data_IF_157530193077
#
_entry.id   IF_157530193077
#
_cell.length_a   1.000
_cell.length_b   1.000
_cell.length_c   1.000
_cell.angle_alpha   90.00
_cell.angle_beta   90.00
_cell.angle_gamma   90.00
#
_symmetry.space_group_name_H-M   'P 1'
#
loop_
_entity.id
_entity.type
_entity.pdbx_description
1 polymer ?
#
# COMPACT_ATOMS: atom_id res chain seq x y z
N UNK A 1 2.90 -14.77 -14.05
CA UNK A 1 4.58 -15.53 -14.88
C UNK A 1 5.68 -15.89 -13.55
N UNK A 2 5.48 -16.70 -12.95
CA UNK A 2 5.91 -17.71 -11.65
C UNK A 2 7.79 -17.37 -12.37
N UNK A 3 8.70 -17.18 -11.53
CA UNK A 3 9.73 -17.25 -11.97
C UNK A 3 10.51 -18.01 -10.73
N UNK A 4 11.37 -19.38 -11.06
CA UNK A 4 11.92 -20.15 -10.49
C UNK A 4 13.25 -19.38 -9.89
N UNK A 5 13.33 -19.36 -8.35
CA UNK A 5 14.84 -18.69 -7.93
C UNK A 5 16.12 -19.15 -7.48
N UNK A 6 17.06 -19.56 -7.31
CA UNK A 6 17.58 -19.77 -6.71
C UNK A 6 18.38 -19.22 -6.01
N UNK A 7 18.17 -19.00 -4.28
CA UNK A 7 18.56 -17.83 -3.43
C UNK A 7 19.94 -18.49 -3.24
N UNK A 8 21.01 -17.93 -3.27
CA UNK A 8 22.21 -17.96 -2.57
C UNK A 8 22.79 -16.74 -1.75
N UNK A 9 23.13 -17.13 -0.20
CA UNK A 9 22.90 -16.19 0.57
C UNK A 9 24.65 -15.48 0.35
N UNK A 10 25.66 -16.29 -0.80
CA UNK A 10 26.61 -15.66 -0.41
C UNK A 10 26.91 -14.58 -1.55
N UNK A 11 27.51 -13.45 -1.32
CA UNK A 11 27.95 -12.37 -1.96
C UNK A 11 27.07 -11.48 -2.67
N UNK A 12 26.95 -10.17 -2.57
CA UNK A 12 26.18 -9.03 -3.72
C UNK A 12 25.22 -9.51 -4.65
N UNK A 13 24.94 -10.32 -5.05
CA UNK A 13 23.76 -10.57 -6.01
C UNK A 13 22.77 -12.11 -5.20
N UNK A 14 21.73 -11.29 -4.73
CA UNK A 14 21.27 -12.53 -3.69
C UNK A 14 20.31 -13.68 -4.44
N UNK A 15 20.21 -13.63 -5.63
CA UNK A 15 18.82 -14.45 -6.32
C UNK A 15 19.74 -14.49 -7.75
N UNK A 16 19.47 -15.45 -8.49
CA UNK A 16 19.59 -15.57 -9.68
C UNK A 16 18.61 -16.34 -10.46
N UNK A 17 18.17 -16.07 -11.73
CA UNK A 17 16.92 -16.71 -12.54
C UNK A 17 17.78 -17.86 -13.17
N UNK A 18 17.11 -18.76 -12.98
CA UNK A 18 17.42 -19.94 -13.60
C UNK A 18 16.43 -20.40 -14.57
N UNK A 19 14.87 -20.06 -14.57
CA UNK A 19 14.20 -20.44 -15.79
C UNK A 19 12.98 -19.84 -15.27
N UNK A 20 12.03 -18.95 -16.59
CA UNK A 20 10.73 -18.89 -16.35
C UNK A 20 10.18 -19.70 -17.12
N UNK A 21 8.71 -19.99 -15.91
CA UNK A 21 7.72 -20.39 -16.60
C UNK A 21 6.22 -20.47 -16.40
N UNK A 22 5.36 -21.01 -17.34
CA UNK A 22 3.81 -20.79 -16.20
C UNK A 22 3.60 -22.00 -15.63
N UNK A 23 3.29 -21.59 -14.67
CA UNK A 23 2.59 -22.10 -13.43
C UNK A 23 1.04 -21.96 -13.03
N UNK A 24 0.48 -23.40 -12.62
CA UNK A 24 -1.03 -23.33 -12.19
C UNK A 24 -0.85 -23.10 -10.70
N UNK A 25 -1.16 -21.95 -10.22
CA UNK A 25 -1.47 -21.23 -8.78
C UNK A 25 -2.17 -22.31 -7.88
N UNK A 26 -3.33 -23.03 -8.80
CA UNK A 26 -4.13 -23.89 -7.89
C UNK A 26 -3.02 -25.46 -7.41
N UNK A 27 -2.35 -25.47 -7.89
CA UNK A 27 -1.49 -26.68 -7.74
C UNK A 27 -0.39 -26.68 -6.92
N UNK A 28 -0.55 -25.30 -6.18
CA UNK A 28 0.46 -24.94 -5.09
C UNK A 28 -0.26 -25.15 -3.36
N UNK A 29 1.26 -25.62 -2.42
CA UNK A 29 0.53 -25.61 -1.23
C UNK A 29 -0.11 -24.37 -0.66
N UNK A 30 1.04 -23.65 -0.87
CA UNK A 30 0.51 -21.89 -0.66
C UNK A 30 1.02 -21.24 -1.74
N UNK A 31 0.33 -19.64 -1.29
CA UNK A 31 1.06 -18.49 -2.34
C UNK A 31 0.79 -17.25 -1.27
N UNK A 32 1.73 -16.73 -1.42
CA UNK A 32 2.46 -15.09 -0.52
C UNK A 32 2.02 -14.06 -1.70
N UNK A 33 1.55 -13.17 -1.76
CA UNK A 33 0.52 -12.27 -2.29
C UNK A 33 1.95 -11.36 -1.55
N UNK A 34 3.04 -11.03 -2.96
CA UNK A 34 4.05 -10.01 -2.49
C UNK A 34 4.46 -8.82 -3.53
N UNK A 35 3.52 -8.64 -4.28
CA UNK A 35 3.37 -7.42 -5.35
C UNK A 35 3.39 -6.47 -4.47
N UNK A 36 4.13 -5.79 -5.63
CA UNK A 36 4.81 -4.22 -5.04
C UNK A 36 3.58 -3.42 -5.59
N UNK A 37 3.32 -1.88 -4.84
CA UNK A 37 2.57 -0.89 -5.34
C UNK A 37 2.66 -0.67 -6.38
N UNK A 38 2.04 0.10 -7.20
CA UNK A 38 0.90 0.65 -6.95
C UNK A 38 -0.48 -0.22 -6.74
N UNK A 39 -0.96 0.19 -5.39
CA UNK A 39 -2.46 -0.19 -5.38
C UNK A 39 -3.49 0.00 -6.71
N UNK A 40 -3.43 -0.26 -7.85
CA UNK A 40 -4.19 0.38 -8.58
C UNK A 40 -5.47 -0.96 -8.82
N UNK A 41 -5.67 -0.75 -10.58
CA UNK A 41 -6.94 -1.69 -11.10
C UNK A 41 -6.23 -3.13 -11.51
N UNK A 42 -4.40 -3.32 -11.74
CA UNK A 42 -4.27 -4.74 -12.01
C UNK A 42 -4.05 -4.85 -10.68
N UNK A 43 -3.42 -4.59 -9.96
CA UNK A 43 -3.45 -5.05 -8.34
C UNK A 43 -4.35 -5.61 -8.01
N UNK A 44 -6.01 -4.90 -7.66
CA UNK A 44 -7.18 -4.96 -7.46
C UNK A 44 -7.77 -6.34 -8.12
N UNK A 45 -7.49 -6.87 -9.35
CA UNK A 45 -7.84 -7.37 -10.06
C UNK A 45 -7.04 -9.09 -10.40
N UNK A 46 -5.71 -9.17 -9.68
CA UNK A 46 -4.96 -10.26 -9.85
C UNK A 46 -5.33 -11.06 -8.09
N UNK A 47 -6.00 -9.91 -7.13
CA UNK A 47 -6.79 -10.62 -5.83
C UNK A 47 -7.91 -11.05 -6.53
N UNK A 48 -8.91 -10.43 -7.14
CA UNK A 48 -10.07 -11.51 -7.44
C UNK A 48 -9.31 -12.56 -8.50
N UNK A 49 -8.71 -12.38 -9.15
CA UNK A 49 -8.54 -13.79 -9.53
C UNK A 49 -7.59 -14.94 -8.78
N UNK A 50 -6.66 -14.15 -7.66
CA UNK A 50 -6.62 -15.15 -6.37
C UNK A 50 -7.74 -15.80 -5.55
N UNK A 51 -8.63 -15.04 -5.47
CA UNK A 51 -9.91 -15.16 -4.59
C UNK A 51 -10.32 -16.95 -5.58
N UNK A 52 -10.58 -17.06 -7.01
CA UNK A 52 -11.18 -17.75 -7.72
C UNK A 52 -9.88 -19.16 -7.11
N UNK A 53 -9.18 -19.04 -6.62
CA UNK A 53 -8.60 -20.60 -6.05
C UNK A 53 -8.75 -20.74 -4.14
N UNK A 54 -8.62 -19.99 -3.56
CA UNK A 54 -8.56 -19.50 -2.29
C UNK A 54 -9.10 -20.81 -1.61
N UNK A 55 -9.78 -21.23 -2.05
CA UNK A 55 -10.64 -22.84 -1.46
C UNK A 55 -9.93 -23.86 -1.70
N UNK A 56 -8.89 -23.99 -2.99
CA UNK A 56 -7.92 -25.46 -3.56
C UNK A 56 -6.39 -25.05 -2.64
N UNK A 57 -6.20 -23.44 -2.35
CA UNK A 57 -4.98 -23.41 -1.92
C UNK A 57 -4.30 -22.21 -1.25
N UNK A 58 -3.76 -22.42 0.02
CA UNK A 58 -3.79 -21.43 1.25
C UNK A 58 -2.99 -20.17 0.99
N UNK A 59 -3.76 -18.97 0.31
CA UNK A 59 -3.26 -17.77 0.32
C UNK A 59 -3.09 -16.74 1.24
N UNK A 60 -1.68 -15.82 1.09
CA UNK A 60 -1.07 -15.61 2.41
C UNK A 60 -0.58 -13.53 1.81
N UNK A 61 -1.11 -12.81 1.86
CA UNK A 61 -2.52 -12.26 2.86
C UNK A 61 -3.79 -12.92 2.16
N UNK A 62 -4.77 -12.51 2.80
CA UNK A 62 -6.52 -13.26 2.01
C UNK A 62 -6.32 -11.84 1.14
N UNK A 63 -6.74 -12.14 -0.04
CA UNK A 63 -6.93 -11.30 -1.40
C UNK A 63 -8.30 -10.84 -0.72
N UNK A 64 -9.75 -10.86 -0.22
CA UNK A 64 -10.21 -10.31 0.03
C UNK A 64 -10.03 -8.84 1.03
N UNK A 65 -8.99 -9.57 1.93
CA UNK A 65 -8.61 -8.69 3.23
C UNK A 65 -7.80 -7.74 2.58
N UNK A 66 -6.84 -7.91 1.97
CA UNK A 66 -5.78 -6.98 1.00
C UNK A 66 -7.22 -5.73 0.36
N UNK A 67 -8.01 -6.26 -0.36
CA UNK A 67 -8.93 -5.35 -0.99
C UNK A 67 -9.65 -4.07 0.00
N UNK A 68 -9.96 -4.39 1.02
CA UNK A 68 -10.81 -4.08 2.30
C UNK A 68 -9.79 -3.47 3.13
N UNK A 69 -8.76 -3.86 3.26
CA UNK A 69 -7.82 -2.92 4.71
C UNK A 69 -6.79 -1.83 3.61
N UNK A 70 -7.37 -0.77 3.59
CA UNK A 70 -6.92 0.05 3.16
C UNK A 70 -5.49 1.00 4.10
N UNK A 71 -4.56 0.63 3.91
CA UNK A 71 -3.46 0.51 4.88
C UNK A 71 -3.61 2.34 5.71
N UNK A 72 -3.70 3.09 5.10
CA UNK A 72 -3.71 4.65 5.92
C UNK A 72 -5.82 4.68 6.63
N UNK A 73 -6.39 4.71 5.70
CA UNK A 73 -7.59 4.63 5.42
C UNK A 73 -8.04 4.09 7.20
N UNK A 74 -7.91 2.55 7.25
CA UNK A 74 -8.28 1.24 8.38
C UNK A 74 -7.33 2.10 9.66
N UNK A 75 -6.06 2.69 9.59
CA UNK A 75 -6.04 3.45 10.91
C UNK A 75 -6.60 4.18 11.84
N UNK A 76 -7.41 4.94 10.90
CA UNK A 76 -8.52 5.56 11.84
C UNK A 76 -9.40 5.13 12.92
N UNK A 77 -9.77 3.80 12.34
CA UNK A 77 -10.07 2.58 13.66
C UNK A 77 -9.14 2.89 14.75
N UNK A 78 -7.94 2.63 14.74
CA UNK A 78 -7.16 2.98 15.72
C UNK A 78 -6.40 3.87 16.83
N UNK A 79 -6.97 5.45 16.30
CA UNK A 79 -6.91 6.70 16.85
C UNK A 79 -6.29 7.42 17.69
N UNK A 80 -6.72 6.14 18.78
CA UNK A 80 -6.19 6.43 20.25
C UNK A 80 -4.64 6.19 20.29
N UNK A 81 -4.10 4.94 18.91
CA UNK A 81 -2.32 4.71 18.99
C UNK A 81 -1.92 5.94 18.09
N UNK A 82 -2.74 6.70 17.57
CA UNK A 82 -2.05 7.90 16.70
C UNK A 82 -1.90 9.02 16.81
N UNK A 83 -0.61 9.65 16.12
CA UNK A 83 -0.45 11.28 16.82
C UNK A 83 -2.24 11.63 15.98
N UNK A 84 -2.51 13.46 16.47
CA UNK A 84 -3.61 14.12 16.18
C UNK A 84 -3.49 13.88 14.27
N UNK A 85 -4.65 13.29 13.91
CA UNK A 85 -4.80 13.21 12.54
C UNK A 85 -5.90 13.41 11.90
N UNK A 86 -5.83 13.78 10.52
CA UNK A 86 -7.32 14.17 9.82
C UNK A 86 -7.15 13.63 8.91
N UNK A 87 -8.44 12.75 8.22
CA UNK A 87 -8.97 12.53 6.74
C UNK A 87 -9.90 13.44 6.31
N UNK A 88 -9.56 14.34 5.14
CA UNK A 88 -9.74 15.25 4.46
C UNK A 88 -9.86 15.97 2.98
N UNK A 89 -10.71 16.42 2.64
CA UNK A 89 -10.24 16.92 0.95
C UNK A 89 -10.74 18.31 1.27
N UNK A 90 -11.13 18.99 2.47
CA UNK A 90 -11.52 20.44 2.73
C UNK A 90 -10.38 21.24 3.15
N UNK A 91 -9.29 21.72 2.04
CA UNK A 91 -8.60 23.10 2.52
C UNK A 91 -9.25 24.26 3.71
N UNK A 92 -9.83 24.21 4.14
CA UNK A 92 -10.70 24.63 5.69
C UNK A 92 -10.26 23.75 6.78
N UNK A 93 -9.88 22.64 6.86
CA UNK A 93 -10.36 21.67 7.83
C UNK A 93 -8.64 21.65 7.81
N UNK A 94 -7.90 21.04 6.95
CA UNK A 94 -6.42 21.33 6.94
C UNK A 94 -5.74 23.02 7.61
N UNK A 95 -6.68 23.69 7.18
CA UNK A 95 -6.38 25.55 7.31
C UNK A 95 -6.63 25.65 9.30
N UNK A 96 -7.41 24.60 9.33
CA UNK A 96 -7.93 24.59 11.12
C UNK A 96 -7.00 23.64 11.99
N UNK A 97 -6.58 22.50 10.96
CA UNK A 97 -5.76 21.87 12.10
C UNK A 97 -4.31 22.09 11.93
N UNK A 98 -4.00 22.90 11.01
CA UNK A 98 -2.41 23.48 10.51
C UNK A 98 -2.47 24.93 11.85
N UNK A 99 -3.52 25.34 12.21
CA UNK A 99 -3.29 26.52 13.46
C UNK A 99 -3.30 26.08 14.63
N UNK A 100 -3.87 24.83 14.87
CA UNK A 100 -4.01 24.02 16.11
C UNK A 100 -2.68 23.60 16.53
N UNK A 101 -1.56 22.81 15.52
CA UNK A 101 -0.76 22.47 15.20
C UNK A 101 0.75 22.89 15.03
N UNK A 102 0.88 23.96 14.25
CA UNK A 102 1.62 24.52 13.84
C UNK A 102 2.70 23.64 13.14
N UNK A 103 2.76 22.86 12.85
CA UNK A 103 3.31 22.09 11.81
C UNK A 103 2.76 20.55 11.35
N UNK A 104 2.35 20.37 10.53
CA UNK A 104 1.51 18.96 9.95
C UNK A 104 2.62 17.99 8.94
N UNK A 105 2.05 16.84 8.81
CA UNK A 105 2.47 16.20 7.73
C UNK A 105 1.06 15.99 6.99
N UNK A 106 1.39 16.35 5.26
CA UNK A 106 0.20 15.84 4.63
C UNK A 106 0.52 14.83 3.71
N UNK A 107 0.04 13.57 3.86
CA UNK A 107 0.39 12.44 3.20
C UNK A 107 -1.29 12.01 2.44
N UNK A 108 -0.64 11.79 0.98
CA UNK A 108 -1.86 10.88 -0.04
C UNK A 108 -2.25 9.56 0.65
N UNK A 109 -3.84 9.43 0.73
CA UNK A 109 -4.13 8.35 0.91
C UNK A 109 -3.62 7.17 0.05
N UNK A 110 -3.61 7.53 -1.57
CA UNK A 110 -2.86 6.32 -2.45
C UNK A 110 -1.75 5.95 -2.38
N UNK A 111 -0.59 7.27 -1.48
CA UNK A 111 0.76 7.49 -1.92
C UNK A 111 1.32 6.42 -1.29
N UNK A 112 2.64 5.50 -1.88
CA UNK A 112 3.62 4.43 -1.48
C UNK A 112 4.68 4.77 -1.02
N UNK A 113 5.69 4.02 -0.71
CA UNK A 113 7.22 4.32 -0.71
C UNK A 113 7.57 5.79 -0.21
N UNK A 114 6.84 6.75 0.40
CA UNK A 114 7.37 7.75 1.12
C UNK A 114 6.89 8.97 -0.10
N UNK A 115 6.61 8.85 -0.92
CA UNK A 115 5.95 9.21 -2.12
C UNK A 115 4.97 10.66 -1.83
N UNK A 116 5.39 11.62 -1.95
CA UNK A 116 4.54 12.97 -1.65
C UNK A 116 4.24 13.03 -0.52
N UNK A 117 4.84 12.56 0.69
CA UNK A 117 4.93 13.48 1.89
C UNK A 117 5.54 14.45 2.18
N UNK A 118 4.80 15.62 2.85
CA UNK A 118 5.09 17.06 2.91
C UNK A 118 4.66 16.92 4.22
N UNK A 119 6.07 17.79 5.07
CA UNK A 119 5.92 18.59 5.80
C UNK A 119 5.90 19.76 5.91
N UNK A 120 4.90 20.81 6.31
CA UNK A 120 4.21 21.65 6.51
C UNK A 120 4.17 22.77 7.38
N UNK A 121 5.97 23.71 7.81
CA UNK A 121 5.83 24.80 8.83
C UNK A 121 4.89 25.67 8.20
N UNK A 122 4.59 26.19 7.07
CA UNK A 122 3.90 27.48 6.68
C UNK A 122 3.10 27.47 5.84
N UNK A 123 2.06 27.40 6.08
CA UNK A 123 0.50 27.32 5.79
C UNK A 123 0.56 28.16 3.82
N UNK A 124 0.88 27.45 2.97
CA UNK A 124 0.29 27.64 1.82
C UNK A 124 -0.41 27.45 0.88
N UNK A 125 -1.73 27.76 0.68
CA UNK A 125 -2.79 27.16 -0.03
C UNK A 125 -2.93 27.02 -1.03
N UNK A 126 -2.33 27.54 -1.68
CA UNK A 126 -2.06 27.46 -3.37
C UNK A 126 -1.10 25.91 -3.46
N UNK A 127 -0.60 25.80 -2.59
CA UNK A 127 0.54 24.50 -2.80
C UNK A 127 -0.08 23.09 -1.88
N UNK A 128 -0.34 23.54 -0.57
CA UNK A 128 -1.66 22.47 -0.23
C UNK A 128 -2.57 21.91 -1.15
N UNK A 129 -3.68 22.81 -1.63
CA UNK A 129 -4.72 22.63 -3.12
C UNK A 129 -4.55 21.71 -3.97
N UNK A 130 -2.47 21.42 -4.03
CA UNK A 130 -2.50 20.36 -5.24
C UNK A 130 -3.04 18.70 -4.60
N UNK A 131 -2.56 18.76 -3.35
CA UNK A 131 -3.10 17.31 -2.46
C UNK A 131 -3.67 16.99 -1.92
N UNK A 132 -4.92 17.66 -2.61
CA UNK A 132 -6.38 17.70 -1.83
C UNK A 132 -7.25 18.16 -3.23
N UNK A 133 -7.29 16.68 -3.91
CA UNK A 133 -8.01 16.31 -4.61
C UNK A 133 -8.72 15.21 -4.77
#
# INVERSE_FOLDING_TARGET
>A
MVFLLNLSIKKKSSFKILKKKKLDLSSCKFVLIRQDPPFNLEYISSTYILDTIKDNVRIINDPTSIRNISEKLYSANYQKFMPKTIFTQDIREVRNFFKKNKEIVIKPIHGYSGNDIHLIKNFRSKFISKFIK
#
